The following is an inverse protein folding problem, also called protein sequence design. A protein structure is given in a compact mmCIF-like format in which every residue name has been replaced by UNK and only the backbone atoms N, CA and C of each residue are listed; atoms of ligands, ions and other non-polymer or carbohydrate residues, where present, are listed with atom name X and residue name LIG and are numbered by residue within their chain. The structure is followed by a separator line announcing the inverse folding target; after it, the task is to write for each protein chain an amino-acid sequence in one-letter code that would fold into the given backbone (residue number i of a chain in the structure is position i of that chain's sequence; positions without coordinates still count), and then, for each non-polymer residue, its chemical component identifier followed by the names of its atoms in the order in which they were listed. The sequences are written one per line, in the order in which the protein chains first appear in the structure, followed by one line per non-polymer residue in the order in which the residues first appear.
data_IF_947013629492
#
_entry.id   IF_947013629492
#
_cell.length_a   1.000
_cell.length_b   1.000
_cell.length_c   1.000
_cell.angle_alpha   90.00
_cell.angle_beta   90.00
_cell.angle_gamma   90.00
#
_symmetry.space_group_name_H-M   'P 1'
#
loop_
_entity.id
_entity.type
_entity.pdbx_description
1 polymer ?
#
# COMPACT_ATOMS: atom_id res chain seq x y z
N UNK A 1 23.55 -6.98 19.53
CA UNK A 1 23.15 -6.06 18.95
C UNK A 1 21.69 -5.66 18.62
N UNK A 2 21.30 -4.80 19.32
CA UNK A 2 19.93 -3.97 19.47
C UNK A 2 19.85 -3.68 17.61
N UNK A 3 19.01 -4.22 16.58
CA UNK A 3 18.56 -3.66 15.21
C UNK A 3 17.71 -2.77 15.85
N UNK A 4 18.46 -1.72 14.64
CA UNK A 4 17.91 -0.33 14.99
C UNK A 4 16.61 -0.20 14.15
N UNK A 5 15.93 0.44 14.86
CA UNK A 5 14.11 0.21 14.16
C UNK A 5 14.17 0.90 12.96
N UNK A 6 13.68 0.67 11.94
CA UNK A 6 13.49 1.13 10.86
C UNK A 6 12.46 2.26 10.87
N UNK A 7 12.27 3.57 10.81
CA UNK A 7 11.51 4.16 11.34
C UNK A 7 11.71 5.70 10.24
N UNK A 8 11.51 6.82 10.79
CA UNK A 8 11.21 7.63 9.23
C UNK A 8 12.20 8.22 9.10
N UNK A 9 13.47 8.39 10.15
CA UNK A 9 15.01 8.72 9.52
C UNK A 9 15.48 7.88 8.62
N UNK A 10 15.24 6.79 8.46
CA UNK A 10 15.43 5.81 7.26
C UNK A 10 15.02 6.02 6.26
N UNK A 11 13.60 6.26 5.83
CA UNK A 11 13.41 6.84 4.81
C UNK A 11 13.36 8.44 4.24
N UNK A 12 13.95 9.01 5.01
CA UNK A 12 14.21 10.57 4.94
C UNK A 12 15.43 10.69 4.52
N UNK A 13 17.02 9.75 5.33
CA UNK A 13 18.32 9.97 4.36
C UNK A 13 19.00 8.88 4.04
N UNK A 14 17.82 7.53 3.78
CA UNK A 14 18.44 6.97 2.79
C UNK A 14 18.26 7.54 1.35
N UNK A 15 19.23 6.65 0.60
CA UNK A 15 18.98 6.54 -0.88
C UNK A 15 17.65 6.04 -1.39
N UNK A 16 16.92 5.02 -0.74
CA UNK A 16 15.71 5.13 -0.62
C UNK A 16 14.90 5.22 -1.73
N UNK A 17 14.80 6.72 -1.54
CA UNK A 17 14.34 7.47 -2.39
C UNK A 17 14.48 7.87 -4.37
N UNK A 18 16.02 7.18 -4.03
CA UNK A 18 17.09 8.44 -5.03
C UNK A 18 17.65 6.96 -5.85
N UNK A 19 17.89 6.01 -5.07
CA UNK A 19 19.17 4.72 -5.95
C UNK A 19 18.34 3.40 -6.01
N UNK A 20 17.24 2.94 -4.87
CA UNK A 20 16.65 2.01 -5.20
C UNK A 20 15.38 1.90 -5.65
N UNK A 21 14.78 3.23 -5.86
CA UNK A 21 13.35 3.07 -6.03
C UNK A 21 13.42 3.93 -7.44
N UNK A 22 14.02 4.61 -8.55
CA UNK A 22 13.55 5.10 -9.14
C UNK A 22 12.74 4.68 -10.20
N UNK A 23 13.05 3.28 -10.37
CA UNK A 23 11.65 2.42 -11.04
C UNK A 23 10.19 3.07 -10.95
N UNK A 24 10.00 3.69 -9.55
CA UNK A 24 9.04 3.59 -8.70
C UNK A 24 8.45 5.11 -9.22
N UNK A 25 9.23 5.40 -9.28
CA UNK A 25 9.16 7.06 -9.82
C UNK A 25 8.75 7.79 -10.93
N UNK A 26 8.82 6.46 -12.11
CA UNK A 26 8.10 6.36 -13.63
C UNK A 26 6.81 5.94 -13.20
N UNK A 27 5.74 6.65 -13.14
CA UNK A 27 4.30 6.41 -12.90
C UNK A 27 3.53 5.68 -13.96
N UNK A 28 4.04 5.68 -15.44
CA UNK A 28 4.18 5.05 -16.42
C UNK A 28 4.47 3.57 -16.70
N UNK A 29 5.49 3.53 -15.89
CA UNK A 29 6.17 2.46 -15.87
C UNK A 29 5.16 1.20 -16.06
N UNK A 30 5.82 -0.29 -16.42
CA UNK A 30 4.86 -1.56 -16.58
C UNK A 30 4.23 -2.09 -14.78
N UNK A 31 5.29 -1.71 -14.51
CA UNK A 31 5.02 -1.91 -13.07
C UNK A 31 4.02 -1.20 -11.89
N UNK A 32 3.96 0.17 -12.23
CA UNK A 32 3.03 1.02 -11.58
C UNK A 32 1.74 1.12 -12.14
N UNK A 33 1.75 0.79 -13.53
CA UNK A 33 0.25 0.54 -13.86
C UNK A 33 -0.25 -0.79 -13.73
N UNK A 34 0.67 -2.08 -13.50
CA UNK A 34 0.30 -2.94 -12.79
C UNK A 34 -0.03 -2.94 -11.04
N UNK A 35 0.27 -2.24 -10.50
CA UNK A 35 -0.09 -1.74 -9.26
C UNK A 35 -1.21 -1.07 -9.49
N UNK A 36 -1.84 0.26 -9.91
CA UNK A 36 -2.74 0.83 -10.00
C UNK A 36 -3.69 -0.51 -10.29
N UNK A 37 -3.58 -0.97 -11.52
CA UNK A 37 -4.30 -1.75 -12.13
C UNK A 37 -5.13 -3.06 -11.05
N UNK A 38 -3.73 -3.22 -9.94
CA UNK A 38 -4.51 -4.42 -9.58
C UNK A 38 -5.04 -3.85 -7.82
N UNK A 39 -4.48 -2.95 -7.94
CA UNK A 39 -5.27 -2.45 -6.39
C UNK A 39 -6.96 -2.09 -6.66
N UNK A 40 -6.99 -1.24 -7.98
CA UNK A 40 -8.37 -0.81 -8.37
C UNK A 40 -9.01 -2.52 -8.84
N UNK A 41 -8.70 -3.34 -9.34
CA UNK A 41 -9.21 -5.10 -9.06
C UNK A 41 -9.79 -4.56 -7.31
N UNK A 42 -9.31 -4.75 -6.55
CA UNK A 42 -9.53 -4.65 -5.15
C UNK A 42 -11.11 -4.12 -4.84
N UNK A 43 -11.16 -2.75 -5.14
CA UNK A 43 -12.19 -1.85 -5.31
C UNK A 43 -11.85 -0.51 -5.96
N UNK A 44 -12.36 -0.18 -6.96
CA UNK A 44 -12.59 1.15 -8.08
C UNK A 44 -13.05 2.24 -7.31
N UNK A 45 -13.17 3.16 -6.92
CA UNK A 45 -13.88 4.05 -6.55
C UNK A 45 -14.34 5.12 -7.14
N UNK A 46 -15.56 5.59 -6.94
CA UNK A 46 -16.76 6.37 -7.79
C UNK A 46 -16.23 7.56 -7.83
N UNK A 47 -16.64 8.61 -8.51
CA UNK A 47 -16.02 9.91 -9.11
C UNK A 47 -16.90 10.56 -7.77
N UNK A 48 -17.68 10.93 -6.71
CA UNK A 48 -17.60 10.94 -5.27
C UNK A 48 -17.62 10.69 -4.52
N UNK A 49 -16.11 9.99 -4.41
CA UNK A 49 -15.78 9.55 -3.19
C UNK A 49 -14.26 10.30 -2.62
N UNK A 50 -14.34 10.44 -1.65
CA UNK A 50 -12.98 10.65 -0.98
C UNK A 50 -11.71 9.70 -0.53
N UNK A 51 -10.78 10.04 -1.15
CA UNK A 51 -9.96 8.22 -1.23
C UNK A 51 -8.50 9.40 0.20
N UNK A 52 -8.27 8.25 0.67
CA UNK A 52 -7.02 8.67 1.42
C UNK A 52 -5.92 7.30 1.27
N UNK A 53 -4.91 7.97 0.84
CA UNK A 53 -3.58 6.65 0.22
C UNK A 53 -3.10 7.16 1.37
N UNK A 54 -2.82 5.68 2.05
CA UNK A 54 -1.89 5.54 3.60
C UNK A 54 -0.69 5.30 2.80
N UNK A 55 1.03 5.75 3.49
CA UNK A 55 1.92 5.88 2.97
C UNK A 55 1.89 5.71 1.39
N UNK A 56 1.43 6.94 1.00
CA UNK A 56 1.79 7.33 -0.82
C UNK A 56 2.86 7.20 -1.24
N UNK A 57 4.00 7.20 -0.40
CA UNK A 57 5.51 7.60 -1.47
C UNK A 57 5.66 8.35 -2.52
N UNK A 58 5.53 8.02 -4.00
CA UNK A 58 5.74 8.61 -4.74
C UNK A 58 4.15 9.22 -4.99
N UNK A 59 3.42 9.20 -4.45
CA UNK A 59 1.55 9.21 -5.19
C UNK A 59 1.28 8.60 -6.43
N UNK A 60 1.23 7.64 -6.40
CA UNK A 60 1.22 6.74 -7.54
C UNK A 60 -0.13 6.46 -7.47
N UNK A 61 -0.92 6.09 -6.47
CA UNK A 61 -2.70 6.45 -6.35
C UNK A 61 -2.85 7.55 -6.61
N UNK A 62 -2.62 8.75 -5.98
CA UNK A 62 -2.87 9.97 -5.92
C UNK A 62 -3.14 10.82 -7.77
N UNK A 63 -1.78 10.25 -8.32
CA UNK A 63 -1.98 10.69 -9.65
C UNK A 63 -2.70 9.88 -10.32
N UNK A 64 -3.14 8.52 -9.92
CA UNK A 64 -3.97 7.32 -11.03
C UNK A 64 -5.48 7.79 -10.94
N UNK A 65 -5.65 7.99 -9.68
CA UNK A 65 -6.89 8.66 -9.16
C UNK A 65 -7.44 9.48 -9.15
N UNK A 66 -6.99 11.12 -8.92
CA UNK A 66 -7.08 12.50 -8.78
C UNK A 66 -8.27 12.82 -9.57
N UNK A 67 -8.17 12.15 -11.01
CA UNK A 67 -9.04 12.92 -12.02
C UNK A 67 -10.26 11.78 -12.16
N UNK A 68 -10.66 10.95 -11.59
CA UNK A 68 -11.32 10.15 -11.58
C UNK A 68 -12.39 10.26 -9.93
N UNK A 69 -12.48 10.67 -9.11
CA UNK A 69 -12.66 10.56 -7.25
C UNK A 69 -12.93 11.78 -7.29
N UNK A 70 -13.65 12.12 -6.23
CA UNK A 70 -13.95 13.65 -6.33
C UNK A 70 -13.01 14.26 -5.24
N UNK A 71 -11.87 13.29 -4.24
CA UNK A 71 -11.00 14.20 -3.95
C UNK A 71 -9.90 13.05 -3.17
N UNK A 72 -8.98 13.13 -3.56
CA UNK A 72 -7.18 11.77 -2.92
C UNK A 72 -6.70 12.54 -1.97
N UNK A 73 -6.26 12.46 -1.37
CA UNK A 73 -5.14 12.75 -0.27
C UNK A 73 -4.15 11.74 -0.09
N UNK A 74 -2.48 12.04 -0.31
CA UNK A 74 -1.71 11.22 0.14
C UNK A 74 -1.03 11.79 1.34
N UNK A 75 -0.96 10.71 1.78
CA UNK A 75 -0.31 10.67 3.02
C UNK A 75 1.00 9.44 3.41
N UNK A 76 2.08 10.71 4.24
CA UNK A 76 3.33 9.32 4.46
C UNK A 76 4.06 10.02 5.33
N UNK A 77 4.59 9.60 6.66
CA UNK A 77 5.15 9.85 6.89
C UNK A 77 6.78 10.61 6.78
N UNK A 78 7.44 10.66 5.78
CA UNK A 78 8.79 11.33 5.20
C UNK A 78 8.42 12.30 4.58
N UNK A 79 8.72 13.39 4.71
CA UNK A 79 8.54 14.48 4.52
C UNK A 79 9.22 14.70 3.33
N UNK A 80 10.38 13.88 2.84
CA UNK A 80 10.68 13.93 1.77
C UNK A 80 9.83 13.68 0.28
N UNK A 81 9.15 12.32 1.00
CA UNK A 81 8.08 11.99 0.06
C UNK A 81 7.27 12.72 -0.19
N UNK A 82 6.67 13.72 0.87
CA UNK A 82 5.85 14.82 0.48
C UNK A 82 6.03 15.88 -0.25
N UNK A 83 7.16 16.76 -0.03
CA UNK A 83 7.99 17.23 -0.79
C UNK A 83 7.65 16.96 -2.17
N UNK A 84 8.43 15.74 -2.48
CA UNK A 84 8.88 15.49 -4.13
C UNK A 84 7.07 15.15 -4.82
N UNK A 85 6.27 14.91 -3.91
CA UNK A 85 4.43 14.83 -4.81
C UNK A 85 4.55 16.28 -4.87
N UNK A 86 4.62 17.48 -3.94
CA UNK A 86 3.91 18.65 -3.64
C UNK A 86 4.69 19.05 -5.48
N UNK A 87 5.96 18.97 -5.06
CA UNK A 87 6.30 20.07 -6.52
C UNK A 87 6.06 19.41 -7.56
N UNK A 88 5.64 17.86 -8.08
CA UNK A 88 4.96 17.05 -9.24
C UNK A 88 3.95 17.69 -9.06
N UNK A 89 3.25 18.00 -8.32
CA UNK A 89 1.57 18.72 -7.87
C UNK A 89 1.48 20.03 -8.65
N UNK A 90 3.01 20.81 -8.25
CA UNK A 90 2.74 21.62 -8.59
C UNK A 90 3.11 22.09 -10.20
N UNK A 91 3.96 21.07 -10.85
CA UNK A 91 4.46 20.90 -12.04
C UNK A 91 3.28 20.70 -13.52
N UNK A 92 2.35 19.90 -12.26
CA UNK A 92 1.33 19.38 -13.09
C UNK A 92 0.03 18.88 -12.24
N UNK A 93 -0.87 20.41 -11.92
CA UNK A 93 -1.57 20.35 -11.13
C UNK A 93 -2.96 19.62 -11.27
N UNK A 94 -3.48 18.80 -10.47
CA UNK A 94 -5.01 18.04 -10.38
C UNK A 94 -5.68 18.19 -9.77
N UNK A 95 -6.93 18.68 -9.67
CA UNK A 95 -7.86 19.00 -8.76
C UNK A 95 -8.37 17.88 -7.95
N UNK A 96 -8.82 18.49 -6.47
CA UNK A 96 -9.10 17.66 -5.25
C UNK A 96 -7.77 16.43 -5.03
N UNK A 97 -6.46 16.62 -5.87
CA UNK A 97 -5.42 15.57 -5.37
C UNK A 97 -4.49 16.79 -4.20
N UNK A 98 -4.25 16.50 -2.99
CA UNK A 98 -3.49 16.82 -1.71
C UNK A 98 -2.80 15.61 -1.42
N UNK A 99 -1.92 16.35 0.11
CA UNK A 99 -0.82 15.59 0.00
C UNK A 99 -0.39 16.02 2.14
N UNK A 100 -0.13 14.79 2.80
CA UNK A 100 0.11 15.38 4.11
C UNK A 100 1.36 14.52 4.16
N UNK A 101 2.20 15.55 4.89
CA UNK A 101 2.98 14.63 6.24
C UNK A 101 2.82 14.30 7.32
N UNK A 102 1.93 13.11 7.61
CA UNK A 102 1.79 12.52 9.09
C UNK A 102 2.04 10.97 9.43
N UNK A 103 2.16 10.97 9.90
CA UNK A 103 1.76 9.16 10.68
C UNK A 103 0.86 8.48 10.32
N UNK A 104 0.99 7.23 9.77
CA UNK A 104 -0.39 6.80 9.41
C UNK A 104 -0.98 6.04 10.34
N UNK A 105 -0.59 5.94 11.80
CA UNK A 105 -0.80 5.38 13.34
C UNK A 105 -1.94 6.53 13.76
N UNK A 106 -1.46 7.90 13.29
CA UNK A 106 -2.75 8.97 13.74
C UNK A 106 -2.23 9.61 12.55
N UNK A 107 -3.45 10.25 12.07
CA UNK A 107 -3.21 11.10 10.70
C UNK A 107 -3.25 12.63 11.44
N UNK A 108 -4.25 12.61 12.29
CA UNK A 108 -4.43 13.97 12.51
C UNK A 108 -6.04 14.17 12.04
N UNK A 109 -6.06 13.45 10.73
CA UNK A 109 -7.33 13.79 10.33
C UNK A 109 -8.79 13.82 10.99
N UNK A 110 -9.94 14.38 9.97
CA UNK A 110 -11.16 14.22 10.51
C UNK A 110 -12.06 12.39 10.89
N UNK A 111 -12.53 12.19 11.83
CA UNK A 111 -13.47 11.12 12.26
C UNK A 111 -14.34 10.65 10.88
N UNK A 112 -14.64 9.84 10.09
CA UNK A 112 -15.71 9.45 9.28
C UNK A 112 -15.61 10.83 8.02
N UNK A 113 -14.35 10.78 7.53
CA UNK A 113 -14.00 11.86 6.52
C UNK A 113 -13.95 10.93 5.15
N UNK A 114 -13.71 9.67 4.72
CA UNK A 114 -13.41 8.97 3.74
C UNK A 114 -13.97 7.86 3.59
N UNK A 115 -14.29 7.72 2.00
CA UNK A 115 -15.12 6.22 1.74
C UNK A 115 -13.94 5.40 1.55
N UNK A 116 -13.07 5.72 1.06
CA UNK A 116 -11.73 4.70 0.99
C UNK A 116 -10.37 5.07 1.65
N UNK A 117 -9.90 3.97 1.98
CA UNK A 117 -8.50 4.27 2.43
C UNK A 117 -8.04 3.44 1.61
N UNK A 118 -6.94 3.22 0.77
CA UNK A 118 -6.08 2.17 0.53
C UNK A 118 -4.31 2.35 1.09
N UNK A 119 -4.06 0.80 1.68
CA UNK A 119 -3.03 0.47 2.06
C UNK A 119 -1.88 -0.22 0.81
N UNK A 120 -1.17 0.55 0.39
CA UNK A 120 -0.69 -0.40 -1.08
C UNK A 120 0.67 -0.27 -0.84
N UNK A 121 1.44 -1.82 -0.29
CA UNK A 121 2.75 -2.00 -0.25
C UNK A 121 3.33 -1.01 0.98
N UNK A 122 2.43 -1.19 2.14
CA UNK A 122 2.61 -0.21 3.37
C UNK A 122 3.01 -1.40 4.76
N UNK A 123 1.69 -2.35 4.90
CA UNK A 123 1.82 -3.04 5.96
C UNK A 123 3.14 -4.03 5.90
N UNK A 124 4.17 -4.63 5.28
CA UNK A 124 5.37 -5.36 4.80
C UNK A 124 6.35 -4.16 5.82
N UNK A 125 6.28 -2.80 5.98
CA UNK A 125 7.16 -1.70 6.44
C UNK A 125 7.08 -1.63 7.50
N UNK A 126 5.86 -1.90 8.48
CA UNK A 126 5.33 -1.48 9.35
C UNK A 126 5.54 -2.83 10.78
N UNK A 127 5.74 -2.59 12.24
CA UNK A 127 5.91 -3.26 13.11
C UNK A 127 4.51 -4.26 13.35
N UNK A 128 4.32 -5.34 14.08
CA UNK A 128 3.25 -5.83 14.24
C UNK A 128 2.18 -4.93 14.84
N UNK A 129 2.28 -3.83 15.43
CA UNK A 129 2.28 -3.37 16.86
C UNK A 129 1.46 -1.94 15.71
N UNK A 130 2.58 -1.36 15.22
CA UNK A 130 2.22 -0.48 14.06
C UNK A 130 0.94 -0.34 13.07
N UNK A 131 1.19 -1.52 12.72
CA UNK A 131 -0.03 -2.34 11.89
C UNK A 131 -1.13 -1.96 11.95
N UNK A 132 -1.65 -2.18 13.62
CA UNK A 132 -2.96 -2.55 14.27
C UNK A 132 -3.31 -1.09 14.50
N UNK A 133 -2.29 -0.36 14.99
CA UNK A 133 -2.69 0.96 15.11
C UNK A 133 -3.32 1.95 13.54
N UNK A 134 -2.40 1.92 12.59
CA UNK A 134 -2.51 1.99 11.06
C UNK A 134 -4.03 1.78 10.66
N UNK A 135 -4.39 0.37 11.14
CA UNK A 135 -5.82 -0.14 10.71
C UNK A 135 -7.35 0.06 11.67
N UNK A 136 -6.61 0.67 12.70
CA UNK A 136 -7.15 1.45 14.08
C UNK A 136 -7.74 2.59 13.41
N UNK A 137 -6.65 3.78 13.27
CA UNK A 137 -6.99 5.04 12.14
C UNK A 137 -7.90 5.00 11.05
N UNK A 138 -7.05 3.87 9.87
CA UNK A 138 -8.01 3.61 8.99
C UNK A 138 -9.66 3.49 9.08
N UNK A 139 -9.89 2.85 9.90
CA UNK A 139 -11.57 2.39 10.92
C UNK A 139 -11.67 4.27 10.94
N UNK A 140 -11.24 4.83 12.17
CA UNK A 140 -11.82 6.18 12.54
C UNK A 140 -11.70 6.82 11.77
N UNK A 141 -10.57 7.08 10.71
CA UNK A 141 -11.00 7.97 9.84
C UNK A 141 -12.30 7.50 8.40
N UNK A 142 -12.78 6.30 8.27
CA UNK A 142 -13.87 6.16 7.44
C UNK A 142 -14.78 6.15 7.75
N UNK A 143 -15.68 6.80 6.82
CA UNK A 143 -17.08 7.02 7.20
C UNK A 143 -17.92 5.57 7.43
N UNK A 144 -19.01 5.44 7.85
CA UNK A 144 -20.34 4.51 7.92
C UNK A 144 -20.13 3.73 6.32
N UNK A 145 -20.06 2.85 6.16
CA UNK A 145 -19.76 2.00 5.03
C UNK A 145 -19.12 2.09 4.06
N UNK A 146 -17.96 2.55 4.55
CA UNK A 146 -16.47 2.81 4.04
C UNK A 146 -15.86 1.56 3.92
N UNK A 147 -14.87 1.87 2.82
CA UNK A 147 -13.69 0.45 2.49
C UNK A 147 -11.93 0.45 3.18
N UNK A 148 -12.12 -0.14 3.65
CA UNK A 148 -10.06 -0.33 3.99
C UNK A 148 -9.59 -1.02 2.82
N UNK A 149 -9.31 -1.00 1.76
CA UNK A 149 -7.99 -1.61 0.72
C UNK A 149 -6.55 -1.96 0.75
N UNK A 150 -6.17 -3.13 1.44
CA UNK A 150 -4.75 -3.58 1.53
C UNK A 150 -4.09 -4.20 0.09
N UNK A 151 -3.34 -4.10 0.17
CA UNK A 151 -2.57 -4.97 -1.30
C UNK A 151 -0.56 -5.29 -0.38
N UNK A 152 -0.49 -5.99 -0.47
CA UNK A 152 0.82 -6.56 0.28
C UNK A 152 1.50 -7.81 -0.39
N UNK A 153 3.09 -7.43 -0.36
CA UNK A 153 3.52 -9.01 -0.93
C UNK A 153 3.33 -10.26 -0.12
N UNK A 154 3.60 -11.50 -0.56
CA UNK A 154 3.07 -12.69 0.16
C UNK A 154 4.63 -13.20 0.54
N UNK A 155 5.02 -13.39 1.81
CA UNK A 155 5.96 -13.82 1.95
C UNK A 155 6.72 -15.30 1.58
N UNK A 156 5.75 -16.30 1.48
CA UNK A 156 5.53 -17.82 0.76
C UNK A 156 5.77 -17.85 -0.75
N UNK A 157 5.87 -16.37 -1.38
CA UNK A 157 6.46 -16.59 -2.61
C UNK A 157 7.69 -16.74 -3.18
N UNK A 158 7.77 -17.59 -3.85
CA UNK A 158 9.51 -18.17 -4.46
C UNK A 158 10.36 -17.25 -4.63
N UNK A 159 10.23 -15.82 -5.22
CA UNK A 159 10.59 -14.99 -5.51
C UNK A 159 11.20 -14.18 -3.81
N UNK A 160 10.32 -14.07 -2.98
CA UNK A 160 10.35 -13.28 -2.11
C UNK A 160 11.36 -14.49 -1.32
N UNK A 161 11.29 -15.46 -1.20
CA UNK A 161 12.27 -16.54 -0.69
C UNK A 161 13.84 -16.23 -1.11
N UNK A 162 13.59 -15.88 -2.43
CA UNK A 162 15.19 -15.83 -3.35
C UNK A 162 15.63 -14.50 -2.58
N UNK A 163 14.97 -13.77 -2.87
CA UNK A 163 15.15 -12.34 -1.98
C UNK A 163 16.07 -12.44 -0.99
N UNK A 164 15.29 -12.84 0.32
CA UNK A 164 15.40 -13.09 1.77
C UNK A 164 17.14 -13.52 2.02
N UNK A 165 17.13 -14.14 0.71
CA UNK A 165 18.25 -15.14 0.57
C UNK A 165 19.64 -14.56 0.29
N UNK A 166 19.18 -13.26 -0.50
CA UNK A 166 20.32 -12.43 -1.22
C UNK A 166 20.58 -13.46 -2.68
N UNK A 167 19.58 -13.94 -2.67
CA UNK A 167 19.51 -14.88 -4.23
C UNK A 167 19.13 -14.58 -5.33
N UNK A 168 19.93 -13.88 -6.73
CA UNK A 168 19.43 -13.23 -7.45
C UNK A 168 19.15 -11.92 -7.71
N UNK A 169 18.39 -11.39 -6.22
CA UNK A 169 17.42 -10.41 -6.25
C UNK A 169 17.69 -9.90 -4.63
N UNK A 170 18.47 -8.82 -4.29
CA UNK A 170 18.66 -8.27 -3.07
C UNK A 170 17.45 -8.02 -2.16
N UNK A 171 17.81 -8.61 -0.77
CA UNK A 171 16.68 -8.21 0.72
C UNK A 171 16.25 -6.59 0.35
N UNK A 172 15.47 -6.67 0.37
CA UNK A 172 14.75 -5.43 0.90
C UNK A 172 14.79 -4.99 2.58
N UNK A 173 15.68 -4.66 3.10
CA UNK A 173 15.68 -4.27 4.53
C UNK A 173 14.64 -3.88 4.98
N UNK A 174 13.84 -2.30 4.05
CA UNK A 174 12.96 -2.20 4.92
C UNK A 174 11.66 -2.98 4.74
N UNK A 175 11.35 -4.33 4.36
CA UNK A 175 10.50 -5.11 5.01
C UNK A 175 10.64 -5.67 6.15
N UNK A 176 10.41 -5.19 7.42
CA UNK A 176 10.26 -5.64 8.81
C UNK A 176 9.51 -7.19 9.22
N UNK A 177 8.47 -6.81 8.47
CA UNK A 177 7.17 -7.84 8.82
C UNK A 177 6.10 -8.22 8.07
N UNK A 178 6.27 -9.06 7.02
CA UNK A 178 5.01 -9.44 5.96
C UNK A 178 3.90 -10.23 6.92
N UNK A 179 3.11 -9.92 6.05
CA UNK A 179 1.70 -10.25 7.00
C UNK A 179 1.49 -11.35 6.05
N UNK A 180 0.58 -12.72 6.79
CA UNK A 180 -0.08 -13.94 5.86
C UNK A 180 -1.77 -13.00 5.78
N UNK A 181 -2.52 -14.09 4.96
CA UNK A 181 -3.75 -13.59 4.72
C UNK A 181 -4.46 -13.93 5.99
N UNK A 182 -4.14 -14.35 6.89
CA UNK A 182 -5.32 -14.89 7.92
C UNK A 182 -4.54 -13.89 8.87
N UNK A 183 -3.43 -13.31 9.10
CA UNK A 183 -3.10 -12.21 10.47
C UNK A 183 -3.79 -11.15 9.43
N UNK A 184 -3.86 -10.70 8.22
CA UNK A 184 -4.35 -9.63 7.50
C UNK A 184 -6.31 -9.61 8.08
N UNK A 185 -6.58 -10.36 7.41
CA UNK A 185 -7.96 -10.96 7.99
C UNK A 185 -8.42 -10.66 9.95
N UNK A 186 -7.49 -11.12 10.49
CA UNK A 186 -7.68 -11.26 11.73
C UNK A 186 -7.36 -9.44 12.66
N UNK A 187 -6.35 -9.37 11.76
CA UNK A 187 -6.22 -7.75 11.72
C UNK A 187 -7.37 -6.72 11.73
N UNK A 188 -7.78 -6.86 10.60
CA UNK A 188 -9.08 -5.83 10.71
C UNK A 188 -10.18 -6.68 10.69
N UNK A 189 -10.65 -7.15 11.17
CA UNK A 189 -11.84 -7.93 11.81
C UNK A 189 -11.33 -7.22 13.75
N UNK A 190 -10.36 -7.36 14.51
CA UNK A 190 -10.16 -6.74 15.85
C UNK A 190 -10.31 -5.30 16.28
N UNK A 191 -10.51 -5.06 14.74
CA UNK A 191 -10.72 -3.89 14.90
C UNK A 191 -12.68 -3.22 14.64
N UNK A 192 -12.87 -4.13 14.15
CA UNK A 192 -14.41 -4.20 13.53
C UNK A 192 -14.56 -4.25 12.27
N UNK A 193 -13.84 -4.45 11.50
CA UNK A 193 -14.19 -4.49 9.88
C UNK A 193 -14.62 -5.94 9.51
N UNK A 194 -15.77 -5.64 8.60
CA UNK A 194 -16.01 -6.88 7.92
C UNK A 194 -15.39 -6.95 6.20
N UNK A 195 -14.89 -8.38 6.37
CA UNK A 195 -13.72 -8.66 5.35
C UNK A 195 -15.08 -8.77 3.91
N UNK A 196 -14.67 -8.27 3.13
CA UNK A 196 -15.61 -8.23 1.98
C UNK A 196 -15.25 -9.03 0.93
N UNK A 197 -13.71 -9.18 0.93
CA UNK A 197 -13.40 -9.97 -0.26
C UNK A 197 -11.64 -10.12 -0.23
N UNK A 198 -10.73 -11.41 0.43
CA UNK A 198 -9.82 -11.63 0.38
C UNK A 198 -9.14 -12.39 -0.51
N UNK A 199 -8.37 -12.70 -1.36
CA UNK A 199 -7.31 -13.29 -2.48
C UNK A 199 -6.01 -12.62 -2.67
N UNK A 200 -5.42 -13.42 -3.11
CA UNK A 200 -4.02 -14.04 -3.76
C UNK A 200 -4.23 -13.77 -5.22
N UNK A 201 -3.16 -12.84 -5.56
CA UNK A 201 -3.14 -12.07 -6.78
C UNK A 201 -1.58 -12.46 -7.57
N UNK A 202 -2.08 -12.38 -8.61
CA UNK A 202 -0.47 -12.64 -9.52
C UNK A 202 0.55 -11.30 -9.51
N UNK A 203 1.64 -12.17 -10.28
CA UNK A 203 2.91 -11.01 -10.48
C UNK A 203 2.58 -10.17 -11.81
N UNK A 204 3.10 -8.91 -11.98
CA UNK A 204 3.33 -8.49 -13.33
C UNK A 204 4.21 -9.13 -14.57
N UNK A 205 5.07 -10.25 -14.17
CA UNK A 205 5.56 -10.74 -14.83
C UNK A 205 5.07 -11.72 -15.68
N UNK A 206 5.01 -11.43 -17.04
CA UNK A 206 4.13 -12.17 -18.28
C UNK A 206 3.80 -13.58 -18.35
N UNK A 207 4.92 -14.30 -18.17
CA UNK A 207 5.19 -15.75 -18.35
C UNK A 207 4.85 -16.31 -16.68
N UNK A 208 5.07 -16.26 -15.68
CA UNK A 208 5.12 -16.08 -14.67
C UNK A 208 3.18 -15.85 -14.06
N UNK A 209 2.46 -14.83 -14.47
CA UNK A 209 1.00 -14.51 -14.43
C UNK A 209 0.72 -15.57 -14.66
N UNK A 210 0.60 -15.87 -15.82
CA UNK A 210 -0.23 -17.14 -16.15
C UNK A 210 -0.36 -18.08 -15.32
N UNK A 211 1.40 -18.70 -14.87
CA UNK A 211 1.38 -19.75 -14.13
C UNK A 211 1.12 -19.37 -12.61
N UNK A 212 1.02 -18.32 -12.49
CA UNK A 212 0.46 -17.82 -10.69
C UNK A 212 -1.29 -18.25 -10.54
N UNK A 213 -1.54 -17.78 -12.03
CA UNK A 213 -3.23 -17.57 -11.75
C UNK A 213 -3.61 -18.45 -11.93
N UNK A 214 -3.16 -19.67 -12.84
CA UNK A 214 -3.49 -21.12 -12.58
C UNK A 214 -3.48 -22.20 -11.25
N UNK A 215 -1.89 -21.69 -10.69
CA UNK A 215 -1.80 -22.79 -9.90
C UNK A 215 -1.60 -21.92 -8.41
N UNK A 216 -1.90 -21.15 -8.22
CA UNK A 216 -1.30 -20.38 -6.74
C UNK A 216 -2.76 -20.50 -5.43
N UNK A 217 -3.58 -20.97 -5.91
CA UNK A 217 -4.32 -22.03 -5.25
C UNK A 217 -4.56 -23.09 -4.27
N UNK A 218 -3.84 -24.27 -4.88
CA UNK A 218 -3.21 -25.14 -4.64
C UNK A 218 -1.49 -25.42 -4.39
N UNK A 219 -0.54 -24.59 -5.20
CA UNK A 219 0.92 -24.31 -4.77
C UNK A 219 1.07 -22.88 -3.99
N UNK A 220 1.16 -22.57 -2.57
CA UNK A 220 1.47 -21.70 -2.04
C UNK A 220 2.18 -20.85 -2.26
N UNK A 221 3.58 -21.65 -2.89
CA UNK A 221 5.07 -20.76 -3.76
C UNK A 221 4.25 -19.57 -4.74
N UNK A 222 3.45 -19.90 -5.42
CA UNK A 222 3.00 -19.13 -6.39
C UNK A 222 1.89 -18.23 -5.87
N UNK A 223 1.89 -17.80 -4.37
CA UNK A 223 0.69 -17.04 -4.18
C UNK A 223 1.61 -15.58 -4.27
N UNK A 224 1.67 -14.46 -5.02
CA UNK A 224 2.53 -13.24 -5.15
C UNK A 224 2.07 -12.16 -4.10
N UNK A 225 0.88 -12.11 -3.99
CA UNK A 225 0.34 -10.49 -3.39
C UNK A 225 -1.04 -11.33 -2.40
N UNK A 226 -0.83 -10.43 -1.63
CA UNK A 226 -2.33 -10.46 -0.46
C UNK A 226 -3.11 -9.32 -0.97
N UNK A 227 -4.31 -9.30 -1.40
CA UNK A 227 -5.26 -8.24 -1.91
C UNK A 227 -6.17 -8.52 -0.50
N UNK A 228 -7.10 -7.80 0.00
CA UNK A 228 -8.31 -7.72 0.98
C UNK A 228 -8.49 -6.32 1.15
N UNK A 229 -10.12 -6.99 0.87
CA UNK A 229 -11.08 -5.53 0.98
C UNK A 229 -11.78 -5.60 2.46
N UNK A 230 -12.30 -5.16 3.16
CA UNK A 230 -12.73 -4.50 4.17
C UNK A 230 -13.32 -3.59 4.33
N UNK A 231 -14.81 -3.60 5.06
CA UNK A 231 -16.06 -2.71 4.73
C UNK A 231 -15.94 -2.49 6.36
N UNK A 232 -16.36 -0.91 6.81
CA UNK A 232 -16.47 -0.25 8.34
C UNK A 232 -18.09 -0.78 8.07
N UNK A 233 -18.85 -1.45 9.10
CA UNK A 233 -20.16 -1.56 9.14
C UNK A 233 -20.92 -0.07 9.50
#
# INVERSE_FOLDING_TARGET
MTEERIGREFYDRSDYYQGGTEHLQDLDSPFQKYRVTKVLQIYEPGPGERVLDVGCGWGTFCWALGPRVGQIMGVDFSQKSIDLCEQRLAQRPIDGVSFLCADARNTGLGAESFDLVIGADLVEHLYPEDSEAVVAEAFRVLKKGGRLSLWTPHRGHFLEMLKARNIVLQRDVSHVDYKSMERLKTMVTNVGFSVERAYYAESHLIGLRSMERMFQEWVPVLRRRIAVLARKP
#
